data_IF_965132226868
#
_entry.id   IF_965132226868
#
_cell.length_a   1.000
_cell.length_b   1.000
_cell.length_c   1.000
_cell.angle_alpha   90.00
_cell.angle_beta   90.00
_cell.angle_gamma   90.00
#
_symmetry.space_group_name_H-M   'P 1'
#
loop_
_entity.id
_entity.type
_entity.pdbx_description
1 polymer ?
#
# COMPACT_ATOMS: atom_id res chain seq x y z
N UNK A 1 3.06 -2.06 28.97
CA UNK A 1 2.65 -3.58 28.81
C UNK A 1 4.25 -4.51 28.72
N UNK A 2 3.92 -5.60 29.59
CA UNK A 2 5.44 -6.70 28.97
C UNK A 2 4.49 -7.21 27.72
N UNK A 3 6.00 -7.05 26.68
CA UNK A 3 5.99 -7.42 25.36
C UNK A 3 6.38 -8.43 25.66
N UNK A 4 6.43 -9.75 24.47
CA UNK A 4 6.93 -10.71 24.73
C UNK A 4 8.19 -10.99 23.62
N UNK A 5 8.19 -9.58 22.65
CA UNK A 5 9.18 -9.84 21.53
C UNK A 5 9.61 -8.20 21.68
N UNK A 6 11.16 -8.29 20.86
CA UNK A 6 11.77 -6.68 20.81
C UNK A 6 11.57 -6.16 19.67
N UNK A 7 10.79 -7.18 18.36
CA UNK A 7 10.24 -6.89 17.26
C UNK A 7 9.47 -6.17 16.99
N UNK A 8 9.62 -5.34 16.16
CA UNK A 8 8.44 -4.50 15.47
C UNK A 8 7.28 -5.05 15.35
N UNK A 9 6.03 -5.17 15.85
CA UNK A 9 4.98 -5.63 15.63
C UNK A 9 3.86 -5.05 14.63
N UNK A 10 3.73 -5.74 13.69
CA UNK A 10 2.83 -4.55 11.99
C UNK A 10 1.59 -5.46 12.07
N UNK A 11 0.26 -4.94 12.46
CA UNK A 11 -0.96 -5.51 12.16
C UNK A 11 -1.26 -5.19 10.64
N UNK A 12 -1.32 -6.96 9.84
CA UNK A 12 -1.38 -6.69 8.53
C UNK A 12 -2.76 -7.11 8.60
N UNK A 13 -3.86 -6.69 7.55
CA UNK A 13 -4.77 -6.64 7.51
C UNK A 13 -6.16 -5.54 8.22
N UNK A 14 -5.31 -4.19 8.38
CA UNK A 14 -6.34 -3.18 8.50
C UNK A 14 -7.30 -2.65 7.41
N UNK A 15 -8.67 -2.54 7.05
CA UNK A 15 -9.41 -2.26 5.98
C UNK A 15 -10.10 -1.68 6.31
N UNK A 16 -10.04 -0.77 7.40
CA UNK A 16 -10.79 0.74 7.56
C UNK A 16 -10.00 1.70 8.14
N UNK A 17 -10.31 3.03 8.55
CA UNK A 17 -9.76 3.78 9.64
C UNK A 17 -9.83 3.71 10.50
N UNK A 18 -10.64 2.98 11.18
CA UNK A 18 -11.32 3.06 12.70
C UNK A 18 -10.25 2.17 13.31
N UNK A 19 -10.23 1.17 12.74
CA UNK A 19 -8.97 -0.07 12.98
C UNK A 19 -7.60 0.90 12.92
N UNK A 20 -7.39 1.42 11.40
CA UNK A 20 -5.81 2.33 11.66
C UNK A 20 -6.04 3.35 12.82
N UNK A 21 -6.56 3.78 13.27
CA UNK A 21 -7.05 4.68 14.53
C UNK A 21 -6.28 4.09 15.99
N UNK A 22 -6.71 2.98 16.33
CA UNK A 22 -7.06 1.69 16.90
C UNK A 22 -4.93 1.00 17.18
N UNK A 23 -4.64 0.97 15.99
CA UNK A 23 -3.66 0.64 15.99
C UNK A 23 -2.91 1.32 16.25
N UNK A 24 -2.51 3.24 15.96
CA UNK A 24 -1.98 3.76 16.40
C UNK A 24 -1.68 4.18 17.62
N UNK A 25 -3.11 4.41 18.40
CA UNK A 25 -3.53 4.46 19.71
C UNK A 25 -2.64 3.41 20.61
N UNK A 26 -2.95 2.33 20.10
CA UNK A 26 -1.81 1.03 20.47
C UNK A 26 -0.54 1.17 20.43
N UNK A 27 -0.19 2.43 19.67
CA UNK A 27 1.41 2.47 19.66
C UNK A 27 2.47 1.47 18.81
N UNK A 28 1.93 1.13 18.12
CA UNK A 28 2.29 0.09 16.81
C UNK A 28 3.11 0.90 15.81
N UNK A 29 4.76 0.62 15.32
CA UNK A 29 5.37 1.35 14.27
C UNK A 29 4.97 1.51 13.20
N UNK A 30 3.56 0.24 12.67
CA UNK A 30 3.58 0.47 11.19
C UNK A 30 2.27 -0.40 11.27
N UNK A 31 1.25 -0.05 10.35
CA UNK A 31 0.39 -0.49 9.86
C UNK A 31 0.27 -1.24 8.37
N UNK A 32 -0.21 -2.53 7.76
CA UNK A 32 -0.35 -3.09 6.34
C UNK A 32 -1.79 -3.06 6.42
N UNK A 33 -2.38 -2.10 5.53
CA UNK A 33 -3.61 -2.04 4.50
C UNK A 33 -3.38 -3.43 4.11
N UNK A 34 -4.80 -4.12 4.19
CA UNK A 34 -4.24 -5.64 3.16
C UNK A 34 -6.09 -6.39 3.72
N UNK A 35 -6.72 -6.86 2.48
CA UNK A 35 -7.64 -7.34 2.67
C UNK A 35 -7.34 -9.45 2.38
N UNK A 36 -5.81 -9.83 2.39
CA UNK A 36 -5.25 -10.81 1.99
C UNK A 36 -5.01 -11.05 0.48
N UNK A 37 -5.33 -9.98 -0.29
CA UNK A 37 -5.61 -10.50 -1.88
C UNK A 37 -6.89 -10.80 -1.93
N UNK A 38 -8.22 -10.13 -1.34
CA UNK A 38 -9.34 -10.80 -1.65
C UNK A 38 -9.57 -12.05 -1.52
N UNK A 39 -8.69 -12.69 -0.44
CA UNK A 39 -8.80 -14.58 -0.37
C UNK A 39 -9.46 -14.76 1.19
N UNK A 40 -10.01 -13.85 2.26
CA UNK A 40 -10.26 -14.09 3.27
C UNK A 40 -12.01 -13.78 3.22
N UNK A 41 -12.21 -12.35 3.06
CA UNK A 41 -13.82 -12.23 3.15
C UNK A 41 -13.97 -11.14 1.99
N UNK A 42 -15.08 -11.72 1.11
CA UNK A 42 -14.98 -10.98 -0.39
C UNK A 42 -16.02 -9.71 -0.05
N UNK A 43 -15.87 -9.09 -1.38
CA UNK A 43 -16.05 -7.52 -1.41
C UNK A 43 -15.97 -6.90 -0.84
N UNK A 44 -14.60 -7.15 0.22
CA UNK A 44 -13.88 -6.23 1.26
C UNK A 44 -13.15 -4.77 0.02
N UNK A 45 -13.12 -3.76 0.90
CA UNK A 45 -12.55 -2.59 0.09
C UNK A 45 -11.23 -2.93 0.09
N UNK A 46 -10.51 -2.66 -1.33
CA UNK A 46 -9.26 -2.66 -1.80
C UNK A 46 -8.49 -1.44 -0.80
N UNK A 47 -7.21 -2.05 -0.87
CA UNK A 47 -6.27 -0.55 0.08
C UNK A 47 -6.04 0.59 -0.33
N UNK A 48 -6.29 0.50 -2.13
CA UNK A 48 -5.93 1.91 -1.96
C UNK A 48 -7.30 2.63 -1.68
N UNK A 49 -8.64 1.71 -1.84
CA UNK A 49 -10.06 2.40 -0.95
C UNK A 49 -9.53 2.57 0.24
N UNK A 50 -9.30 1.83 1.38
CA UNK A 50 -8.91 2.27 2.15
C UNK A 50 -7.84 3.35 3.07
N UNK A 51 -6.86 3.33 1.96
CA UNK A 51 -5.28 4.50 2.10
C UNK A 51 -6.48 5.99 1.73
N UNK A 52 -7.51 5.97 0.71
CA UNK A 52 -8.07 6.74 0.68
C UNK A 52 -9.03 7.73 1.89
N UNK A 53 -9.59 6.88 2.42
CA UNK A 53 -10.75 6.59 3.35
C UNK A 53 -10.03 7.17 4.79
N UNK A 54 -8.74 6.60 4.68
CA UNK A 54 -7.67 7.15 5.94
C UNK A 54 -7.23 8.58 5.55
N UNK A 55 -6.89 8.95 4.64
CA UNK A 55 -6.48 10.18 4.02
C UNK A 55 -7.56 11.50 3.94
N UNK A 56 -9.06 10.62 3.69
CA UNK A 56 -9.44 11.95 4.20
C UNK A 56 -10.44 12.21 5.00
N UNK A 57 -10.00 11.46 5.86
CA UNK A 57 -10.79 10.84 7.79
C UNK A 57 -9.61 11.41 8.49
N UNK A 58 -8.50 11.11 8.49
CA UNK A 58 -7.75 11.07 9.74
C UNK A 58 -6.21 11.22 8.74
N UNK A 59 -5.68 11.95 7.71
CA UNK A 59 -4.60 11.91 7.02
C UNK A 59 -3.41 11.93 8.01
N UNK A 60 -3.91 12.74 9.39
CA UNK A 60 -2.34 12.72 9.92
C UNK A 60 -1.67 11.15 10.39
N UNK A 61 -2.51 10.23 10.21
CA UNK A 61 -1.84 8.76 10.67
C UNK A 61 -0.83 8.33 9.80
N UNK A 62 -0.81 8.81 8.21
CA UNK A 62 0.31 8.26 7.77
C UNK A 62 2.09 9.33 7.93
N UNK A 63 1.37 10.34 9.06
CA UNK A 63 2.54 10.97 9.30
C UNK A 63 2.99 10.26 11.26
N UNK A 64 2.17 9.93 11.66
CA UNK A 64 2.48 9.01 13.12
C UNK A 64 3.07 7.51 12.96
N UNK A 65 2.63 6.80 12.07
CA UNK A 65 2.82 5.67 11.47
C UNK A 65 3.20 5.03 10.31
N UNK A 66 4.30 4.43 10.09
CA UNK A 66 4.54 3.57 8.67
C UNK A 66 3.27 3.10 8.30
N UNK A 67 2.83 3.42 6.81
CA UNK A 67 1.87 2.48 6.77
C UNK A 67 2.17 2.08 5.44
N UNK A 68 1.88 0.53 5.31
CA UNK A 68 2.49 -0.45 4.07
C UNK A 68 1.06 -0.93 3.37
N UNK A 69 1.20 -0.98 2.34
CA UNK A 69 -0.37 -1.72 1.43
C UNK A 69 0.01 -2.34 0.63
N UNK A 70 -0.78 -3.94 0.53
CA UNK A 70 -0.90 -4.75 -0.81
C UNK A 70 -2.22 -5.09 -1.42
N UNK A 71 -2.24 -6.00 -2.37
CA UNK A 71 -3.23 -6.31 -3.20
C UNK A 71 -3.68 -5.74 -4.36
N UNK A 72 -3.93 -6.23 -5.44
CA UNK A 72 -4.27 -5.62 -6.69
C UNK A 72 -3.18 -5.27 -7.74
N UNK A 73 -1.76 -5.01 -6.64
CA UNK A 73 -0.67 -3.84 -7.64
C UNK A 73 -0.18 -5.08 -8.42
N UNK A 74 -0.23 -4.24 -10.24
CA UNK A 74 0.35 -5.13 -11.35
C UNK A 74 1.33 -4.06 -11.98
N UNK A 75 0.99 -2.43 -11.84
CA UNK A 75 1.88 -1.75 -12.70
C UNK A 75 2.50 -0.68 -11.99
N UNK A 76 3.06 0.18 -12.31
CA UNK A 76 3.84 1.19 -11.75
C UNK A 76 3.28 2.06 -11.11
N UNK A 77 2.13 2.44 -12.16
CA UNK A 77 1.20 3.57 -11.62
C UNK A 77 0.17 3.36 -10.50
N UNK A 78 -0.02 1.75 -10.24
CA UNK A 78 -0.51 1.19 -9.48
C UNK A 78 -0.17 1.44 -7.81
N UNK A 79 1.59 1.50 -7.64
CA UNK A 79 2.42 1.75 -7.06
C UNK A 79 2.08 3.12 -6.14
N UNK A 80 2.69 4.30 -7.49
CA UNK A 80 2.58 5.70 -7.71
C UNK A 80 1.00 6.59 -6.69
N UNK A 81 -0.01 5.38 -7.08
CA UNK A 81 -1.38 5.93 -6.26
C UNK A 81 -1.38 5.92 -4.92
N UNK A 82 -0.67 4.79 -4.62
CA UNK A 82 -0.15 4.70 -3.18
C UNK A 82 0.28 5.35 -2.23
N UNK A 83 2.11 5.59 -3.10
CA UNK A 83 2.98 6.29 -2.59
C UNK A 83 2.27 7.79 -1.98
N UNK A 84 1.89 7.56 -3.49
CA UNK A 84 0.99 9.35 -3.42
C UNK A 84 0.23 9.82 -2.20
N UNK A 85 -0.77 9.03 -1.30
CA UNK A 85 -1.55 8.99 -0.33
C UNK A 85 -0.86 8.90 0.82
N UNK A 86 0.81 8.81 0.86
CA UNK A 86 1.72 8.74 1.75
C UNK A 86 1.55 7.19 2.71
N UNK A 87 1.67 5.85 1.66
CA UNK A 87 1.98 4.68 1.70
C UNK A 87 3.48 4.78 1.46
N UNK A 88 3.89 3.97 2.51
CA UNK A 88 5.86 4.07 2.61
C UNK A 88 6.30 2.75 1.75
N UNK A 89 5.38 1.92 1.56
CA UNK A 89 6.08 0.47 0.60
C UNK A 89 4.86 -0.30 0.44
N UNK A 90 4.85 -0.84 -0.85
CA UNK A 90 3.93 -1.05 -1.93
C UNK A 90 4.27 -3.15 -1.95
N UNK A 91 3.29 -3.65 -1.23
CA UNK A 91 3.76 -5.05 -1.38
C UNK A 91 2.70 -5.73 -2.78
N UNK A 92 3.90 -7.22 -3.19
CA UNK A 92 3.10 -7.77 -4.35
C UNK A 92 3.52 -9.32 -4.00
N UNK A 93 2.47 -10.03 -3.86
CA UNK A 93 2.26 -11.40 -3.79
C UNK A 93 2.72 -12.32 -5.03
N UNK A 94 1.28 -12.56 -5.28
CA UNK A 94 1.05 -12.95 -6.97
C UNK A 94 2.01 -12.85 -7.94
N UNK A 95 2.02 -12.00 -8.20
CA UNK A 95 3.54 -11.39 -9.29
C UNK A 95 4.91 -12.40 -8.94
N UNK A 96 5.52 -12.06 -7.87
CA UNK A 96 6.36 -12.73 -7.46
C UNK A 96 6.26 -14.11 -7.43
N UNK A 97 5.31 -14.82 -7.00
CA UNK A 97 4.63 -16.57 -7.21
C UNK A 97 5.02 -16.55 -8.34
N UNK A 98 4.41 -16.28 -9.08
CA UNK A 98 4.14 -16.73 -10.87
C UNK A 98 5.74 -16.31 -11.00
N UNK A 99 6.63 -15.20 -11.01
CA UNK A 99 7.99 -15.50 -11.89
C UNK A 99 8.63 -16.23 -11.01
N UNK A 100 8.26 -16.95 -9.87
CA UNK A 100 9.07 -17.94 -9.46
C UNK A 100 9.01 -19.12 -10.12
N UNK A 101 8.16 -19.62 -11.11
CA UNK A 101 7.83 -20.60 -12.14
C UNK A 101 9.84 -20.88 -12.96
N UNK A 102 10.13 -19.47 -13.09
CA UNK A 102 11.78 -19.19 -13.70
C UNK A 102 12.77 -19.40 -12.83
N UNK A 103 12.71 -19.52 -11.07
CA UNK A 103 13.40 -19.44 -10.51
C UNK A 103 13.53 -18.64 -9.90
N UNK A 104 14.89 -18.28 -9.42
CA UNK A 104 15.52 -16.72 -9.08
C UNK A 104 15.53 -15.83 -10.16
N UNK A 105 16.19 -15.99 -11.45
CA UNK A 105 15.93 -15.02 -12.58
C UNK A 105 14.70 -14.81 -12.76
N UNK A 106 13.06 -15.61 -12.69
CA UNK A 106 12.50 -14.61 -12.85
C UNK A 106 11.67 -13.53 -11.86
N UNK A 107 12.29 -14.13 -10.44
CA UNK A 107 11.90 -13.17 -9.65
C UNK A 107 12.97 -11.70 -9.57
N UNK A 108 13.98 -12.17 -10.02
CA UNK A 108 14.99 -10.63 -10.56
C UNK A 108 14.19 -9.90 -11.71
N UNK A 109 14.04 -11.13 -12.85
CA UNK A 109 12.95 -9.95 -13.88
C UNK A 109 11.95 -9.29 -13.69
N UNK A 110 10.79 -10.19 -12.76
CA UNK A 110 9.78 -8.94 -11.59
C UNK A 110 10.26 -7.81 -10.98
N UNK A 111 11.34 -7.90 -10.33
CA UNK A 111 11.60 -6.98 -9.66
C UNK A 111 12.27 -5.86 -10.81
N UNK A 112 12.73 -5.83 -11.85
CA UNK A 112 13.41 -5.28 -12.88
C UNK A 112 12.09 -4.63 -13.23
N UNK A 113 11.17 -5.09 -14.07
CA UNK A 113 10.26 -5.04 -14.92
C UNK A 113 9.49 -3.99 -13.68
N UNK A 114 9.05 -3.83 -12.51
CA UNK A 114 8.56 -3.53 -11.81
C UNK A 114 9.13 -2.14 -11.47
N UNK A 115 10.26 -2.00 -11.37
CA UNK A 115 11.64 -1.02 -11.11
C UNK A 115 11.09 0.19 -12.50
N UNK A 116 11.33 -0.56 -13.68
CA UNK A 116 11.30 0.12 -14.64
C UNK A 116 10.17 0.79 -14.83
N UNK A 117 8.73 0.51 -14.58
CA UNK A 117 7.47 0.93 -14.37
C UNK A 117 7.27 1.92 -14.08
N UNK A 118 7.56 1.79 -12.22
CA UNK A 118 7.46 2.65 -11.72
C UNK A 118 8.22 3.90 -11.91
N UNK A 119 9.70 4.07 -12.21
CA UNK A 119 10.71 4.58 -13.42
C UNK A 119 9.68 5.82 -14.12
N UNK A 120 9.52 4.84 -15.09
CA UNK A 120 8.58 5.43 -16.52
C UNK A 120 7.69 5.98 -15.96
N UNK A 121 6.90 5.34 -15.08
CA UNK A 121 5.68 5.98 -14.99
C UNK A 121 5.85 7.54 -14.00
N UNK A 122 6.90 6.99 -13.23
CA UNK A 122 7.17 8.75 -12.57
C UNK A 122 7.62 9.71 -13.32
N UNK A 123 8.32 9.38 -14.00
CA UNK A 123 8.88 10.38 -14.99
C UNK A 123 7.94 11.03 -15.96
N UNK A 124 6.57 10.09 -16.46
CA UNK A 124 5.76 10.80 -17.32
C UNK A 124 4.77 11.61 -16.51
N UNK A 125 4.63 11.38 -15.19
CA UNK A 125 4.32 12.35 -14.04
C UNK A 125 4.75 13.38 -13.71
N UNK A 126 5.91 13.38 -14.24
CA UNK A 126 7.21 14.59 -13.78
C UNK A 126 7.94 14.38 -12.26
N UNK A 127 7.31 13.10 -11.50
CA UNK A 127 7.84 13.26 -10.20
C UNK A 127 9.10 12.31 -10.68
N UNK A 128 10.62 13.61 -10.36
CA UNK A 128 11.56 13.16 -10.19
C UNK A 128 12.38 12.40 -9.10
N UNK A 129 11.60 12.71 -8.02
CA UNK A 129 11.86 12.19 -6.94
C UNK A 129 10.69 11.45 -5.93
N UNK A 130 10.88 9.99 -5.72
CA UNK A 130 9.50 9.53 -5.28
C UNK A 130 9.38 10.05 -4.06
N UNK A 131 10.41 10.07 -3.36
CA UNK A 131 9.87 11.10 -2.07
C UNK A 131 9.13 12.20 -1.84
N UNK A 132 9.13 12.66 -2.81
CA UNK A 132 8.52 14.06 -2.90
C UNK A 132 7.22 14.12 -3.63
N UNK A 133 6.52 12.59 -3.95
CA UNK A 133 5.39 12.20 -4.67
C UNK A 133 4.06 12.83 -3.54
N UNK A 134 3.10 13.37 -4.07
CA UNK A 134 2.13 13.99 -2.89
C UNK A 134 0.77 13.54 -4.28
N UNK A 135 -0.05 14.06 -3.06
CA UNK A 135 -1.66 13.75 -2.84
C UNK A 135 -2.44 14.78 -4.41
N UNK A 136 -1.82 15.41 -4.97
CA UNK A 136 -1.93 16.07 -5.98
C UNK A 136 -2.06 15.34 -7.74
N UNK A 137 -1.61 13.67 -6.92
CA UNK A 137 -1.26 12.66 -8.48
C UNK A 137 -3.08 12.24 -8.21
N UNK A 138 -3.58 12.09 -7.31
CA UNK A 138 -4.59 11.33 -6.71
C UNK A 138 -5.86 11.89 -6.85
N UNK A 139 -7.31 11.40 -7.56
CA UNK A 139 -8.38 12.64 -6.54
C UNK A 139 -9.16 11.57 -5.84
N UNK A 140 -8.97 12.35 -4.67
CA UNK A 140 -9.76 12.25 -3.51
C UNK A 140 -11.10 12.20 -3.17
N UNK A 141 -11.53 13.12 -4.08
CA UNK A 141 -12.79 13.46 -4.25
C UNK A 141 -14.07 12.94 -4.70
N UNK A 142 -13.29 11.36 -5.23
CA UNK A 142 -14.17 10.53 -5.93
C UNK A 142 -14.41 9.13 -5.12
N UNK A 143 -15.17 9.63 -3.96
CA UNK A 143 -15.78 8.56 -2.86
C UNK A 143 -17.31 8.41 -3.48
N UNK A 144 -17.96 9.14 -4.55
CA UNK A 144 -19.38 8.22 -5.65
C UNK A 144 -18.55 6.94 -5.79
N UNK A 145 -19.51 5.96 -5.68
CA UNK A 145 -20.39 4.70 -6.03
C UNK A 145 -18.95 3.71 -6.47
N UNK A 146 -18.41 2.39 -6.01
CA UNK A 146 -18.12 1.39 -5.78
C UNK A 146 -17.42 1.05 -7.34
N UNK A 147 -16.28 0.63 -6.31
CA UNK A 147 -15.13 0.03 -7.10
C UNK A 147 -15.03 -1.50 -7.16
N UNK A 148 -16.01 -2.07 -7.00
CA UNK A 148 -16.18 -3.65 -7.68
C UNK A 148 -16.82 -3.42 -8.66
#
# INVERSE_FOLDING_TARGET
MAIMTSLPIIPKGIQTVDDARLAVKNGVKAIYLSNHGGRQLDTTPSSLEVALEIYNEEPEIFKQVEVYADGGVRYGADVLKLLALGVRAVGMGRPFMYANMYGTEGVERAIEIAKHEIAIDAANLGVGDLKAIGPQYVNWKSTNVWFS
#
